data_IF_912058815909
#
_entry.id   IF_912058815909
#
_cell.length_a   1.000
_cell.length_b   1.000
_cell.length_c   1.000
_cell.angle_alpha   90.00
_cell.angle_beta   90.00
_cell.angle_gamma   90.00
#
_symmetry.space_group_name_H-M   'P 1'
#
loop_
_entity.id
_entity.type
_entity.pdbx_description
1 polymer ?
#
# COMPACT_ATOMS: atom_id res chain seq x y z
N UNK A 1 11.97 21.31 5.88
CA UNK A 1 11.04 20.09 6.39
C UNK A 1 11.87 19.54 7.34
N UNK A 2 11.20 19.70 8.77
CA UNK A 2 11.88 19.36 10.11
C UNK A 2 11.97 17.69 9.82
N UNK A 3 12.94 16.81 9.77
CA UNK A 3 13.04 15.89 9.49
C UNK A 3 13.05 14.82 11.32
N UNK A 4 11.64 14.46 11.48
CA UNK A 4 11.78 14.07 12.92
C UNK A 4 12.55 12.47 12.52
N UNK A 5 13.88 12.28 13.47
CA UNK A 5 14.82 11.31 13.38
C UNK A 5 13.89 10.23 14.23
N UNK A 6 13.24 9.47 14.34
CA UNK A 6 12.90 7.88 14.49
C UNK A 6 13.42 7.11 14.04
N UNK A 7 15.25 6.86 14.59
CA UNK A 7 16.13 6.53 14.80
C UNK A 7 15.39 4.59 15.44
N UNK A 8 14.79 4.20 15.15
CA UNK A 8 14.70 3.04 15.63
C UNK A 8 14.76 2.00 14.27
N UNK A 9 15.98 1.36 15.05
CA UNK A 9 16.20 -0.07 13.79
C UNK A 9 15.46 -0.48 13.78
N UNK A 10 15.51 -1.79 12.89
CA UNK A 10 14.51 -3.03 12.32
C UNK A 10 14.16 -3.99 12.74
N UNK A 11 15.27 -3.85 13.71
CA UNK A 11 15.05 -4.93 14.87
C UNK A 11 14.04 -5.08 15.86
N UNK A 12 13.71 -3.51 16.24
CA UNK A 12 12.75 -2.93 17.09
C UNK A 12 11.77 -2.31 16.54
N UNK A 13 11.50 -2.26 15.34
CA UNK A 13 10.38 -1.68 14.53
C UNK A 13 8.64 -1.95 15.28
N UNK A 14 8.64 -3.01 16.04
CA UNK A 14 7.47 -3.85 16.33
C UNK A 14 6.79 -2.34 17.03
N UNK A 15 7.40 -1.91 18.06
CA UNK A 15 6.53 -1.14 18.56
C UNK A 15 6.14 0.25 17.79
N UNK A 16 6.46 0.39 16.68
CA UNK A 16 6.33 1.54 15.96
C UNK A 16 5.31 1.57 14.82
N UNK A 17 5.26 0.03 14.62
CA UNK A 17 4.10 -0.89 14.14
C UNK A 17 2.62 -1.32 14.80
N UNK A 18 2.91 -1.47 15.81
CA UNK A 18 2.00 -1.56 16.79
C UNK A 18 1.52 0.14 17.09
N UNK A 19 2.39 0.78 17.16
CA UNK A 19 1.41 2.58 17.49
C UNK A 19 0.71 2.83 16.13
N UNK A 20 1.57 2.54 15.25
CA UNK A 20 0.36 2.70 13.64
C UNK A 20 -0.68 2.02 13.35
N UNK A 21 -0.90 0.91 14.08
CA UNK A 21 -2.40 0.13 14.06
C UNK A 21 -3.22 0.66 15.05
N UNK A 22 -2.78 1.23 16.23
CA UNK A 22 -3.54 1.81 17.09
C UNK A 22 -3.77 3.14 16.65
N UNK A 23 -3.35 4.18 15.78
CA UNK A 23 -3.28 4.79 15.01
C UNK A 23 -4.33 4.79 13.77
N UNK A 24 -4.38 3.95 13.23
CA UNK A 24 -5.04 3.30 12.10
C UNK A 24 -6.78 3.44 12.71
N UNK A 25 -6.80 2.52 13.79
CA UNK A 25 -7.79 2.53 14.27
C UNK A 25 -8.61 3.46 14.70
N UNK A 26 -7.40 4.35 15.36
CA UNK A 26 -8.05 5.54 15.65
C UNK A 26 -8.98 6.46 14.48
N UNK A 27 -7.88 6.59 13.23
CA UNK A 27 -9.04 6.72 12.14
C UNK A 27 -9.39 6.70 11.29
N UNK A 28 -9.71 5.56 11.72
CA UNK A 28 -10.92 4.32 11.34
C UNK A 28 -12.42 4.88 11.97
N UNK A 29 -11.97 4.87 13.71
CA UNK A 29 -13.03 5.84 14.42
C UNK A 29 -13.21 7.05 13.95
N UNK A 30 -12.32 8.13 13.53
CA UNK A 30 -12.99 9.31 13.33
C UNK A 30 -13.51 9.00 11.84
N UNK A 31 -13.39 8.45 10.64
CA UNK A 31 -14.18 8.22 9.45
C UNK A 31 -15.17 7.70 9.79
N UNK A 32 -15.98 6.84 10.78
CA UNK A 32 -17.45 6.13 10.93
C UNK A 32 -17.86 7.97 11.91
N UNK A 33 -17.28 8.17 13.00
CA UNK A 33 -17.95 8.95 13.82
C UNK A 33 -17.55 10.31 13.62
N UNK A 34 -16.60 10.69 12.53
CA UNK A 34 -16.52 12.27 11.92
C UNK A 34 -15.31 12.89 13.12
N UNK A 35 -15.27 12.08 14.01
CA UNK A 35 -14.12 12.25 15.15
C UNK A 35 -14.00 10.96 15.70
N UNK A 36 -12.50 11.38 16.73
CA UNK A 36 -12.45 10.25 17.72
C UNK A 36 -11.07 10.69 18.44
N UNK A 37 -11.42 10.71 19.86
CA UNK A 37 -10.42 10.99 20.67
C UNK A 37 -9.24 9.72 20.64
N UNK A 38 -7.70 10.14 20.49
CA UNK A 38 -6.38 9.36 20.15
C UNK A 38 -6.77 7.94 21.25
N UNK A 39 -7.08 8.22 22.51
CA UNK A 39 -7.19 7.17 22.97
C UNK A 39 -7.72 5.69 22.88
N UNK A 40 -8.84 6.38 22.25
CA UNK A 40 -10.02 5.08 21.62
C UNK A 40 -9.26 3.83 20.88
N UNK A 41 -8.18 4.00 20.22
CA UNK A 41 -7.98 2.75 19.66
C UNK A 41 -6.78 2.13 20.22
N UNK A 42 -6.59 2.64 21.34
CA UNK A 42 -5.62 2.06 22.38
C UNK A 42 -6.61 1.20 22.84
N UNK A 43 -8.05 2.03 23.69
CA UNK A 43 -8.73 0.88 24.64
C UNK A 43 -9.31 -0.31 23.83
N UNK A 44 -9.39 -0.37 22.37
CA UNK A 44 -9.67 -1.41 21.60
C UNK A 44 -8.61 -2.36 21.77
N UNK A 45 -7.46 -2.40 21.57
CA UNK A 45 -6.37 -3.90 21.69
C UNK A 45 -6.26 -3.77 23.24
N UNK A 46 -6.73 -3.26 24.17
CA UNK A 46 -6.71 -3.43 25.99
C UNK A 46 -7.60 -4.43 25.94
N UNK A 47 -8.88 -4.20 25.49
CA UNK A 47 -10.01 -4.96 25.62
C UNK A 47 -9.84 -6.20 24.49
N UNK A 48 -8.88 -6.28 23.70
CA UNK A 48 -8.87 -7.79 22.99
C UNK A 48 -7.90 -8.29 23.23
N UNK A 49 -7.27 -7.66 24.47
CA UNK A 49 -5.62 -8.46 24.64
C UNK A 49 -6.02 -9.15 25.97
N UNK A 50 -7.03 -8.20 26.89
CA UNK A 50 -7.90 -9.19 28.28
C UNK A 50 -8.18 -10.08 27.88
N UNK A 51 -8.63 -10.99 26.56
CA UNK A 51 -9.46 -11.78 26.40
C UNK A 51 -8.55 -13.54 25.88
N UNK A 52 -7.05 -13.33 26.20
CA UNK A 52 -6.49 -14.57 26.33
C UNK A 52 -5.98 -14.56 27.85
N UNK A 53 -6.99 -15.54 28.18
CA UNK A 53 -6.71 -15.75 29.66
C UNK A 53 -5.32 -16.35 30.15
N UNK A 54 -5.02 -14.88 31.30
CA UNK A 54 -4.14 -15.18 32.39
C UNK A 54 -3.94 -14.17 33.34
N UNK A 55 -5.08 -13.44 33.82
CA UNK A 55 -4.57 -12.55 34.72
C UNK A 55 -5.26 -12.37 36.26
N UNK A 56 -4.33 -13.00 37.27
CA UNK A 56 -4.39 -13.10 38.50
C UNK A 56 -4.94 -12.28 38.90
N UNK A 57 -6.33 -12.03 39.65
CA UNK A 57 -6.82 -10.92 40.43
C UNK A 57 -6.15 -9.84 41.10
N UNK A 58 -6.06 -8.60 40.29
CA UNK A 58 -5.18 -7.52 40.64
C UNK A 58 -5.66 -6.15 40.92
N UNK A 59 -5.39 -6.14 41.99
CA UNK A 59 -5.88 -4.28 42.65
C UNK A 59 -4.70 -3.50 42.00
N UNK A 60 -5.00 -3.01 40.52
CA UNK A 60 -4.68 -2.36 40.01
C UNK A 60 -5.43 -0.83 40.30
N UNK A 61 -4.61 0.21 41.14
CA UNK A 61 -5.14 1.33 41.36
C UNK A 61 -5.26 2.33 40.34
N UNK A 62 -6.36 3.10 40.74
CA UNK A 62 -6.49 4.02 38.76
C UNK A 62 -5.32 5.18 38.81
N UNK A 63 -4.43 5.17 39.41
CA UNK A 63 -3.26 5.80 39.03
C UNK A 63 -2.02 5.21 37.90
N UNK A 64 -2.64 3.66 38.15
CA UNK A 64 -1.62 2.77 37.25
C UNK A 64 -2.27 2.59 36.24
N UNK A 65 -3.13 2.70 36.32
CA UNK A 65 -4.29 2.73 34.98
C UNK A 65 -4.25 4.26 33.56
N UNK A 66 -4.10 5.14 34.70
CA UNK A 66 -3.96 6.71 34.12
C UNK A 66 -2.05 6.24 33.56
N UNK A 67 -0.81 5.94 34.24
CA UNK A 67 0.45 6.05 34.00
C UNK A 67 0.32 5.00 32.72
N UNK A 68 -0.12 3.62 32.68
CA UNK A 68 -0.26 2.77 31.43
C UNK A 68 -1.26 3.51 30.43
N UNK A 69 -2.20 4.17 30.50
CA UNK A 69 -3.06 4.66 28.85
C UNK A 69 -1.94 5.34 28.48
N UNK A 70 -1.25 6.76 29.40
CA UNK A 70 -0.72 7.78 28.81
C UNK A 70 0.95 6.64 27.93
N UNK A 71 1.96 5.59 28.72
CA UNK A 71 2.81 5.30 28.12
C UNK A 71 2.16 4.57 26.91
N UNK A 72 0.89 4.28 26.16
CA UNK A 72 0.42 3.76 25.17
C UNK A 72 -0.20 5.08 24.11
N UNK A 73 -0.90 5.42 24.54
CA UNK A 73 -1.22 6.72 23.84
C UNK A 73 -0.46 8.03 23.54
N UNK A 74 1.05 8.18 24.16
CA UNK A 74 1.88 9.18 23.37
C UNK A 74 2.49 8.84 22.27
N UNK A 75 2.95 7.19 22.02
CA UNK A 75 3.67 6.54 20.50
C UNK A 75 2.51 6.98 19.51
N UNK A 76 0.86 6.74 19.87
CA UNK A 76 -0.18 6.71 18.74
C UNK A 76 -0.19 8.06 18.31
N UNK A 77 0.20 9.10 19.36
CA UNK A 77 -0.78 10.37 19.22
C UNK A 77 0.62 11.07 18.53
N UNK A 78 1.95 10.51 18.39
CA UNK A 78 3.49 10.86 17.71
C UNK A 78 3.30 10.34 16.08
N UNK A 79 2.98 9.36 16.32
CA UNK A 79 2.77 8.61 15.17
C UNK A 79 1.72 9.39 14.27
N UNK A 80 0.45 9.75 14.21
CA UNK A 80 -0.17 11.02 14.00
C UNK A 80 0.02 11.92 13.76
N UNK A 81 1.00 12.73 14.53
CA UNK A 81 1.54 13.58 13.95
C UNK A 81 2.18 13.65 12.66
N UNK A 82 3.41 12.31 12.86
CA UNK A 82 4.43 12.15 11.79
C UNK A 82 3.39 12.07 10.81
N UNK A 83 2.58 11.20 10.51
CA UNK A 83 1.55 10.97 9.13
C UNK A 83 0.89 12.56 8.72
N UNK A 84 0.41 13.16 9.94
CA UNK A 84 -0.09 14.56 9.36
C UNK A 84 1.46 15.42 8.66
N UNK A 85 2.36 15.24 9.71
CA UNK A 85 3.47 16.07 9.15
C UNK A 85 3.91 15.33 7.54
N UNK A 86 4.17 14.65 7.50
CA UNK A 86 4.79 13.89 5.88
C UNK A 86 3.45 14.02 4.85
N UNK A 87 2.10 13.93 4.92
CA UNK A 87 0.80 14.54 4.22
C UNK A 87 0.48 15.54 3.93
N UNK A 88 0.83 16.48 4.57
CA UNK A 88 0.87 18.00 5.01
C UNK A 88 -1.19 18.18 5.09
N UNK A 89 -1.31 18.91 3.83
CA UNK A 89 -2.65 19.13 3.49
C UNK A 89 -3.78 18.18 2.84
N UNK A 90 -2.65 16.98 2.52
CA UNK A 90 -3.26 15.71 2.11
C UNK A 90 -3.65 14.88 3.22
N UNK A 91 -3.38 14.84 4.00
CA UNK A 91 -3.84 14.25 5.30
C UNK A 91 -5.63 14.53 5.64
N UNK A 92 -6.05 13.10 5.52
CA UNK A 92 -7.67 13.91 5.85
C UNK A 92 -8.14 13.72 7.46
N UNK A 93 -7.42 13.93 8.48
CA UNK A 93 -7.92 14.29 9.34
C UNK A 93 -7.16 16.09 10.00
N UNK A 94 -7.47 16.78 10.60
CA UNK A 94 -7.03 17.81 11.12
C UNK A 94 -7.00 16.81 12.77
N UNK A 95 -5.67 17.44 13.37
CA UNK A 95 -5.01 16.82 14.58
C UNK A 95 -5.12 17.85 15.71
N UNK A 96 -5.97 17.52 16.80
CA UNK A 96 -6.47 19.03 18.20
C UNK A 96 -5.58 17.41 19.18
N UNK A 97 -5.24 18.26 20.41
CA UNK A 97 -4.25 18.17 21.23
C UNK A 97 -4.40 16.33 21.61
N UNK A 98 -5.92 16.21 21.88
CA UNK A 98 -6.46 14.92 22.09
C UNK A 98 -7.51 14.33 21.28
N UNK A 99 -7.28 14.71 19.93
CA UNK A 99 -8.98 13.89 19.05
C UNK A 99 -8.26 14.19 17.64
N UNK A 100 -8.69 13.69 16.67
CA UNK A 100 -8.75 13.67 15.63
C UNK A 100 -10.01 13.94 14.93
N UNK A 101 -10.31 14.86 13.94
CA UNK A 101 -11.42 14.73 12.88
C UNK A 101 -11.11 14.89 11.61
N UNK A 102 -12.18 14.16 11.57
CA UNK A 102 -11.86 13.67 9.59
C UNK A 102 -12.67 14.48 8.65
N UNK A 103 -11.72 14.87 7.88
CA UNK A 103 -11.53 15.54 6.70
C UNK A 103 -11.65 15.03 5.43
N UNK A 104 -12.22 14.71 4.37
CA UNK A 104 -12.25 13.87 3.14
C UNK A 104 -11.20 14.70 2.54
N UNK A 105 -10.35 13.25 2.17
CA UNK A 105 -9.51 14.05 1.30
C UNK A 105 -10.06 14.09 -0.17
N UNK A 106 -9.09 14.75 -1.17
CA UNK A 106 -9.94 14.61 -2.35
C UNK A 106 -10.03 13.75 -3.45
N UNK A 107 -9.26 12.71 -2.91
CA UNK A 107 -8.87 11.82 -4.24
C UNK A 107 -9.91 10.13 -3.32
N UNK A 108 -9.62 10.21 -2.17
CA UNK A 108 -10.48 8.77 -1.50
C UNK A 108 -8.93 7.98 -1.22
N UNK A 109 -7.78 8.02 -1.92
CA UNK A 109 -6.65 7.20 -1.58
C UNK A 109 -6.80 6.09 -0.06
N UNK A 110 -6.36 7.68 0.67
CA UNK A 110 -5.84 7.74 1.78
C UNK A 110 -7.18 6.80 2.47
N UNK A 111 -8.03 7.07 2.96
CA UNK A 111 -9.05 5.90 3.40
C UNK A 111 -9.36 4.90 3.02
N UNK A 112 -9.23 4.63 1.22
CA UNK A 112 -9.48 3.38 0.83
C UNK A 112 -8.18 1.98 1.41
N UNK A 113 -6.84 2.89 1.40
CA UNK A 113 -5.86 2.44 1.63
C UNK A 113 -6.24 1.74 3.45
N UNK A 114 -6.47 2.58 4.14
CA UNK A 114 -7.12 2.38 5.36
C UNK A 114 -7.70 1.28 6.07
N UNK A 115 -8.64 1.45 5.10
CA UNK A 115 -9.77 0.39 5.08
C UNK A 115 -9.51 -0.65 4.82
N UNK A 116 -8.61 -0.42 3.76
CA UNK A 116 -7.49 -2.01 2.80
C UNK A 116 -7.35 -2.79 3.83
N UNK A 117 -6.42 -1.69 5.23
CA UNK A 117 -5.99 -3.09 5.88
C UNK A 117 -7.05 -3.02 6.82
N UNK A 118 -7.44 -2.65 7.03
CA UNK A 118 -8.78 -3.36 8.30
C UNK A 118 -9.69 -3.99 7.98
N UNK A 119 -10.08 -4.05 6.83
CA UNK A 119 -11.52 -4.59 6.19
C UNK A 119 -10.92 -6.46 6.60
N UNK A 120 -11.85 -7.36 6.85
CA UNK A 120 -11.82 -8.62 6.90
C UNK A 120 -11.07 -9.53 5.65
N UNK A 121 -9.75 -9.95 5.26
CA UNK A 121 -9.35 -10.57 4.27
C UNK A 121 -9.89 -11.74 3.77
N UNK A 122 -11.03 -12.24 4.05
CA UNK A 122 -11.96 -13.44 3.40
C UNK A 122 -13.22 -12.96 3.29
N UNK A 123 -13.53 -11.56 2.84
CA UNK A 123 -14.35 -11.22 2.29
C UNK A 123 -14.21 -11.02 0.98
N UNK A 124 -15.31 -10.79 0.03
CA UNK A 124 -14.95 -10.55 -1.17
C UNK A 124 -15.17 -8.97 -1.66
N UNK A 125 -14.86 -8.25 -0.62
CA UNK A 125 -14.72 -6.88 -0.35
C UNK A 125 -13.65 -6.51 -0.39
N UNK A 126 -12.61 -7.26 0.16
CA UNK A 126 -11.18 -7.41 0.46
C UNK A 126 -10.91 -7.83 -1.25
N UNK A 127 -11.31 -9.01 -1.85
CA UNK A 127 -10.74 -8.97 -3.28
C UNK A 127 -11.40 -8.08 -4.45
N UNK A 128 -11.82 -7.20 -4.33
CA UNK A 128 -12.27 -6.20 -5.00
C UNK A 128 -11.46 -4.81 -4.88
N UNK A 129 -11.27 -4.87 -3.75
CA UNK A 129 -10.16 -3.98 -3.18
C UNK A 129 -8.32 -4.01 -3.42
N UNK A 130 -8.14 -5.40 -3.27
CA UNK A 130 -6.83 -5.93 -3.66
C UNK A 130 -6.70 -5.13 -5.27
N UNK A 131 -7.43 -5.84 -6.09
CA UNK A 131 -7.97 -5.61 -7.24
C UNK A 131 -7.65 -4.01 -7.81
N UNK A 132 -8.31 -3.28 -7.03
CA UNK A 132 -8.30 -1.71 -7.09
C UNK A 132 -7.11 -0.68 -6.49
N UNK A 133 -6.42 -1.83 -5.88
CA UNK A 133 -5.20 -1.20 -5.41
C UNK A 133 -4.21 -1.31 -6.13
N UNK A 134 -4.13 -2.39 -6.90
CA UNK A 134 -2.93 -2.63 -8.25
C UNK A 134 -3.06 -1.78 -9.27
N UNK A 135 -4.51 -1.22 -9.45
CA UNK A 135 -4.32 -0.24 -10.44
C UNK A 135 -4.47 0.83 -9.86
N UNK A 136 -4.36 1.25 -8.63
CA UNK A 136 -4.13 2.78 -8.00
C UNK A 136 -2.50 2.38 -7.73
N UNK A 137 -1.97 1.78 -7.56
CA UNK A 137 -0.21 1.27 -7.51
C UNK A 137 -0.01 1.86 -8.72
N UNK A 138 0.12 0.84 -9.90
CA UNK A 138 -0.05 1.24 -11.42
C UNK A 138 0.33 2.68 -11.79
N UNK A 139 -1.05 3.16 -11.44
CA UNK A 139 -0.98 4.74 -11.56
C UNK A 139 -0.36 5.51 -10.72
N UNK A 140 0.05 5.57 -9.82
CA UNK A 140 0.64 5.95 -9.03
C UNK A 140 2.22 5.59 -9.21
N UNK A 141 2.67 5.14 -9.79
CA UNK A 141 3.99 4.74 -10.25
C UNK A 141 4.02 5.56 -11.46
N UNK A 142 3.08 5.64 -12.49
CA UNK A 142 3.26 6.57 -13.29
C UNK A 142 3.31 8.60 -12.78
N UNK A 143 2.37 8.45 -12.52
CA UNK A 143 2.73 10.04 -11.93
C UNK A 143 3.98 9.93 -10.91
N UNK A 144 4.38 8.83 -10.55
CA UNK A 144 5.84 9.10 -9.67
C UNK A 144 6.66 9.39 -11.08
N UNK A 145 6.96 8.80 -12.04
CA UNK A 145 7.75 9.21 -13.22
C UNK A 145 7.41 10.23 -14.36
N UNK A 146 6.27 10.91 -13.79
CA UNK A 146 5.89 12.18 -14.41
C UNK A 146 5.63 12.10 -16.18
N UNK A 147 5.53 13.03 -16.71
CA UNK A 147 5.68 13.82 -17.96
C UNK A 147 4.50 12.46 -18.44
N UNK A 148 5.06 12.07 -19.74
CA UNK A 148 4.73 10.75 -20.56
C UNK A 148 4.64 9.51 -20.25
N UNK A 149 4.74 9.38 -18.98
CA UNK A 149 4.91 7.77 -18.32
C UNK A 149 3.64 7.37 -18.97
N UNK A 150 3.13 6.24 -18.83
CA UNK A 150 2.78 4.95 -19.13
C UNK A 150 2.90 3.76 -17.93
N UNK A 151 2.08 3.16 -17.84
CA UNK A 151 1.65 2.31 -16.61
C UNK A 151 0.78 1.05 -17.41
N UNK A 152 0.65 0.01 -16.91
CA UNK A 152 0.27 -1.10 -17.02
C UNK A 152 -0.33 -1.97 -15.49
N UNK A 153 -1.56 -2.41 -15.31
CA UNK A 153 -2.06 -3.32 -14.57
C UNK A 153 -1.43 -5.11 -14.67
N UNK A 154 -0.80 -5.64 -13.91
CA UNK A 154 -0.12 -6.83 -14.52
C UNK A 154 -0.69 -8.16 -13.49
N UNK A 155 -1.49 -8.26 -12.21
CA UNK A 155 -1.74 -8.77 -11.61
C UNK A 155 -2.84 -9.59 -12.06
N UNK A 156 -3.20 -10.45 -11.29
CA UNK A 156 -4.35 -11.83 -10.76
C UNK A 156 -5.39 -11.01 -9.86
N UNK A 157 -6.72 -11.08 -9.92
CA UNK A 157 -7.35 -12.01 -11.32
C UNK A 157 -7.33 -10.95 -12.50
N UNK A 158 -7.74 -11.25 -13.65
CA UNK A 158 -8.09 -10.78 -14.98
C UNK A 158 -9.15 -9.85 -14.99
N UNK A 159 -9.69 -8.74 -15.19
CA UNK A 159 -10.69 -8.35 -16.02
C UNK A 159 -10.76 -8.50 -17.46
N UNK A 160 -12.51 -8.33 -17.88
CA UNK A 160 -12.64 -8.59 -19.16
C UNK A 160 -11.91 -8.22 -20.25
N UNK A 161 -11.55 -6.73 -20.08
CA UNK A 161 -10.29 -6.01 -21.05
C UNK A 161 -9.05 -5.99 -21.28
N UNK A 162 -7.93 -7.09 -19.94
CA UNK A 162 -7.10 -7.74 -19.69
C UNK A 162 -6.96 -8.94 -20.64
N UNK A 163 -5.62 -8.87 -20.93
CA UNK A 163 -4.99 -9.95 -21.86
C UNK A 163 -5.35 -11.40 -20.45
N UNK A 164 -6.25 -12.33 -20.75
CA UNK A 164 -6.43 -13.56 -19.73
C UNK A 164 -4.89 -14.63 -19.57
N UNK A 165 -4.10 -14.07 -20.45
CA UNK A 165 -2.68 -15.03 -19.92
C UNK A 165 -1.38 -14.37 -19.64
N UNK A 166 -0.67 -14.63 -18.93
CA UNK A 166 0.65 -14.00 -18.58
C UNK A 166 1.28 -13.35 -20.07
N UNK A 167 1.30 -14.32 -20.95
CA UNK A 167 2.20 -13.81 -22.49
C UNK A 167 1.48 -13.02 -23.16
N UNK A 168 -0.02 -13.35 -22.83
CA UNK A 168 -0.63 -12.29 -23.85
C UNK A 168 -0.09 -10.61 -22.67
N UNK A 169 -0.30 -10.71 -21.58
CA UNK A 169 -0.16 -9.70 -20.76
C UNK A 169 1.24 -8.80 -21.39
N UNK A 170 2.51 -9.53 -21.26
CA UNK A 170 3.64 -9.59 -22.11
C UNK A 170 3.65 -8.78 -23.21
N UNK A 171 2.77 -9.49 -24.06
CA UNK A 171 2.38 -8.84 -25.50
C UNK A 171 2.38 -7.62 -25.68
N UNK A 172 1.10 -7.26 -24.42
CA UNK A 172 0.27 -6.13 -24.47
C UNK A 172 1.63 -4.94 -23.94
N UNK A 173 2.40 -5.17 -22.70
CA UNK A 173 3.41 -4.57 -22.74
C UNK A 173 4.35 -4.65 -23.99
N UNK A 174 4.59 -5.38 -24.47
CA UNK A 174 5.46 -4.67 -25.78
C UNK A 174 5.35 -4.18 -26.28
N UNK A 175 3.82 -4.17 -27.04
CA UNK A 175 3.16 -3.45 -27.87
C UNK A 175 3.24 -2.00 -27.50
N UNK A 176 3.28 -1.46 -26.43
CA UNK A 176 3.40 -0.46 -25.67
C UNK A 176 4.49 -0.23 -25.51
N UNK A 177 5.33 0.04 -25.12
CA UNK A 177 6.92 -0.14 -24.68
C UNK A 177 8.31 -0.77 -26.16
N UNK A 178 7.90 -1.14 -26.51
CA UNK A 178 8.73 -2.24 -27.21
C UNK A 178 9.95 -2.83 -26.63
N UNK A 179 9.57 -3.16 -25.22
CA UNK A 179 10.71 -4.08 -24.29
C UNK A 179 9.84 -5.08 -24.04
N UNK A 180 9.85 -5.96 -22.98
CA UNK A 180 9.71 -6.93 -22.78
C UNK A 180 9.35 -8.11 -23.56
N UNK A 181 10.58 -8.50 -24.33
CA UNK A 181 10.13 -9.70 -25.66
C UNK A 181 10.08 -10.76 -24.88
N UNK A 182 9.00 -11.85 -25.25
CA UNK A 182 8.53 -12.87 -25.60
C UNK A 182 9.18 -14.39 -25.89
N UNK A 183 10.65 -14.33 -24.93
CA UNK A 183 11.41 -15.18 -25.53
C UNK A 183 12.07 -16.36 -24.06
N UNK A 184 10.53 -17.36 -23.85
CA UNK A 184 11.25 -18.28 -22.72
C UNK A 184 12.92 -19.28 -22.67
N UNK A 185 13.55 -19.19 -22.06
CA UNK A 185 14.94 -19.74 -22.21
C UNK A 185 14.22 -21.60 -22.35
N UNK A 186 13.28 -22.03 -21.96
CA UNK A 186 13.68 -23.42 -22.29
C UNK A 186 11.96 -23.37 -23.08
N UNK A 187 12.13 -24.26 -23.84
CA UNK A 187 10.83 -24.65 -25.44
C UNK A 187 9.62 -25.01 -23.89
N UNK A 188 9.63 -24.20 -23.30
CA UNK A 188 8.25 -24.10 -22.26
C UNK A 188 6.90 -23.96 -23.31
N UNK A 189 6.93 -24.90 -24.04
CA UNK A 189 5.74 -24.59 -25.09
C UNK A 189 4.45 -24.41 -24.63
N UNK A 190 3.93 -23.11 -24.88
CA UNK A 190 2.84 -22.78 -23.94
C UNK A 190 2.17 -23.60 -23.17
N UNK A 191 2.59 -23.08 -21.93
CA UNK A 191 2.18 -23.67 -20.72
C UNK A 191 0.63 -23.60 -20.44
N UNK A 192 -0.24 -24.33 -21.01
CA UNK A 192 -1.45 -24.23 -20.83
C UNK A 192 -2.54 -24.47 -19.81
N UNK A 193 -1.48 -23.86 -18.94
CA UNK A 193 -2.24 -24.17 -17.56
C UNK A 193 -1.88 -22.51 -16.69
N UNK A 194 -3.11 -21.42 -17.30
CA UNK A 194 -3.19 -20.54 -17.04
C UNK A 194 -3.13 -20.44 -15.21
N UNK A 195 -3.98 -21.25 -14.47
CA UNK A 195 -4.29 -21.73 -12.68
C UNK A 195 -2.36 -21.69 -12.46
N UNK A 196 -1.49 -21.94 -12.90
CA UNK A 196 -0.03 -22.31 -12.25
C UNK A 196 0.95 -21.75 -12.94
N UNK A 197 1.02 -20.58 -13.10
CA UNK A 197 1.68 -19.90 -13.47
C UNK A 197 1.47 -18.50 -12.99
N UNK A 198 1.65 -18.15 -11.37
CA UNK A 198 1.51 -16.97 -10.73
C UNK A 198 2.07 -15.89 -11.72
N UNK A 199 2.14 -14.79 -12.00
CA UNK A 199 2.44 -13.51 -13.40
C UNK A 199 4.02 -13.25 -11.97
N UNK A 200 4.76 -14.06 -11.28
CA UNK A 200 6.04 -13.92 -10.72
C UNK A 200 6.07 -12.76 -9.66
N UNK A 201 5.41 -12.60 -9.22
CA UNK A 201 4.86 -11.27 -8.37
C UNK A 201 4.69 -9.90 -9.25
N UNK A 202 4.58 -9.79 -10.58
CA UNK A 202 4.42 -8.87 -11.62
C UNK A 202 3.05 -8.45 -11.42
N UNK A 203 2.65 -7.60 -10.29
CA UNK A 203 1.02 -6.72 -10.77
C UNK A 203 1.36 -5.59 -11.09
N UNK A 204 2.37 -4.48 -11.25
CA UNK A 204 2.35 -3.68 -12.28
C UNK A 204 4.12 -3.28 -13.14
N UNK A 205 3.15 -2.58 -14.33
CA UNK A 205 4.52 -2.20 -14.84
C UNK A 205 4.14 -0.81 -14.73
N UNK A 206 5.02 0.15 -14.97
CA UNK A 206 5.46 1.59 -15.43
C UNK A 206 6.42 1.76 -15.88
N UNK A 207 6.81 2.73 -16.99
CA UNK A 207 7.87 3.44 -17.72
C UNK A 207 7.57 4.48 -18.29
N UNK A 208 9.21 5.20 -18.49
CA UNK A 208 8.61 6.85 -19.32
C UNK A 208 9.26 6.88 -20.38
N UNK A 209 8.34 7.33 -21.49
CA UNK A 209 8.85 6.92 -22.84
C UNK A 209 9.44 7.91 -23.15
N UNK A 210 10.43 8.28 -23.75
CA UNK A 210 10.75 8.83 -25.13
C UNK A 210 10.38 9.37 -25.66
N UNK A 211 10.53 10.66 -26.55
CA UNK A 211 9.59 11.41 -27.68
C UNK A 211 9.90 10.90 -28.85
N UNK A 212 11.12 10.05 -29.37
CA UNK A 212 11.88 9.61 -30.03
C UNK A 212 11.36 8.05 -30.63
N UNK A 213 10.99 7.55 -29.35
CA UNK A 213 10.49 6.13 -29.47
C UNK A 213 11.22 4.88 -29.47
N UNK A 214 12.65 5.17 -28.74
CA UNK A 214 13.68 4.58 -28.72
C UNK A 214 13.34 3.70 -28.02
N UNK A 215 13.93 2.32 -27.72
CA UNK A 215 14.39 1.52 -26.84
C UNK A 215 15.31 1.85 -25.24
N UNK A 216 15.31 1.51 -24.52
CA UNK A 216 16.23 1.47 -23.25
C UNK A 216 15.78 2.92 -22.25
N UNK A 217 13.71 2.60 -22.24
CA UNK A 217 13.26 3.51 -21.26
C UNK A 217 13.60 3.22 -19.71
N UNK A 218 13.35 3.87 -18.83
CA UNK A 218 13.35 3.78 -17.48
C UNK A 218 11.99 3.43 -17.28
N UNK A 219 11.77 1.76 -16.77
CA UNK A 219 11.19 1.13 -16.15
C UNK A 219 10.90 0.93 -14.84
N UNK A 220 9.75 0.91 -13.97
CA UNK A 220 9.31 0.17 -12.91
C UNK A 220 8.86 -0.93 -12.74
N UNK A 221 8.89 -1.99 -12.20
CA UNK A 221 8.12 -3.34 -12.48
C UNK A 221 7.70 -3.60 -10.55
N UNK A 222 6.62 -3.81 -10.53
CA UNK A 222 5.89 -3.29 -9.05
C UNK A 222 5.44 -4.66 -8.82
N UNK A 223 5.03 -5.00 -7.66
CA UNK A 223 4.42 -6.14 -6.72
C UNK A 223 3.27 -5.18 -5.66
N UNK A 224 2.38 -5.78 -5.04
CA UNK A 224 1.50 -5.54 -4.87
C UNK A 224 1.04 -6.22 -3.17
N UNK A 225 0.79 -6.04 -2.28
CA UNK A 225 0.92 -6.81 -0.91
C UNK A 225 -0.31 -6.07 0.09
N UNK A 226 -1.52 -6.30 -0.39
CA UNK A 226 -2.63 -5.93 0.39
C UNK A 226 -2.90 -6.82 2.00
N UNK A 227 -2.50 -7.72 1.89
CA UNK A 227 -2.24 -8.86 3.15
C UNK A 227 -1.69 -8.20 4.27
N UNK A 228 -2.02 -8.84 5.68
CA UNK A 228 -0.87 -8.70 6.99
C UNK A 228 0.11 -9.60 6.66
N UNK A 229 0.91 -10.45 6.29
CA UNK A 229 1.91 -11.12 6.22
C UNK A 229 2.79 -10.50 4.78
N UNK A 230 2.40 -9.01 4.70
CA UNK A 230 3.03 -8.45 3.06
C UNK A 230 4.88 -8.54 3.42
N UNK A 231 4.94 -8.47 4.38
CA UNK A 231 6.66 -8.80 4.77
C UNK A 231 7.33 -10.32 4.32
N UNK A 232 6.37 -11.31 4.16
CA UNK A 232 6.84 -12.27 4.12
C UNK A 232 6.53 -12.64 2.10
N UNK A 233 6.41 -11.35 1.54
CA UNK A 233 5.98 -11.32 0.13
C UNK A 233 7.29 -10.27 -0.59
N UNK A 234 8.44 -9.70 0.31
CA UNK A 234 9.52 -9.24 -0.34
C UNK A 234 9.93 -10.13 -0.81
N UNK A 235 10.18 -9.40 -2.02
CA UNK A 235 11.01 -10.55 -3.35
C UNK A 235 10.25 -11.29 -3.81
N UNK A 236 9.03 -11.69 -3.91
CA UNK A 236 8.14 -12.45 -4.76
C UNK A 236 8.39 -11.90 -6.35
N UNK A 237 8.79 -10.72 -6.31
CA UNK A 237 8.66 -9.76 -7.65
C UNK A 237 10.51 -10.00 -7.93
N UNK A 238 11.04 -11.33 -9.06
CA UNK A 238 12.25 -11.74 -9.02
C UNK A 238 12.30 -11.64 -10.80
N UNK A 239 13.46 -10.16 -11.03
CA UNK A 239 14.10 -10.55 -12.32
C UNK A 239 14.60 -11.36 -12.97
N UNK A 240 15.70 -12.89 -12.05
CA UNK A 240 15.67 -13.97 -12.64
C UNK A 240 14.26 -14.96 -13.10
N UNK A 241 13.09 -14.72 -12.20
CA UNK A 241 12.20 -15.62 -13.01
C UNK A 241 11.69 -15.12 -13.77
N UNK A 242 11.61 -13.64 -14.22
CA UNK A 242 10.97 -12.89 -15.00
C UNK A 242 11.97 -13.30 -16.29
N UNK A 243 13.24 -13.39 -16.51
CA UNK A 243 14.06 -13.56 -17.11
C UNK A 243 13.98 -14.81 -18.13
N UNK A 244 13.52 -16.09 -17.28
CA UNK A 244 12.79 -17.09 -17.67
C UNK A 244 12.37 -17.51 -18.78
N UNK A 245 11.55 -16.08 -19.12
CA UNK A 245 10.16 -16.20 -20.22
C UNK A 245 10.41 -14.67 -20.99
N UNK A 246 10.90 -13.80 -20.68
CA UNK A 246 11.10 -12.71 -20.87
C UNK A 246 12.72 -11.97 -21.70
N UNK A 247 13.44 -11.95 -22.62
CA UNK A 247 14.47 -11.55 -22.86
C UNK A 247 14.98 -10.42 -23.90
N UNK A 248 15.29 -9.60 -24.22
CA UNK A 248 15.09 -9.09 -22.30
C UNK A 248 13.94 -8.79 -21.69
N UNK A 249 13.74 -8.23 -20.52
CA UNK A 249 12.21 -7.99 -19.41
C UNK A 249 12.47 -6.70 -20.01
N UNK A 250 13.91 -5.70 -19.68
CA UNK A 250 14.03 -4.68 -20.43
C UNK A 250 15.90 -4.24 -20.79
N UNK A 251 15.82 -3.15 -21.17
CA UNK A 251 17.25 -2.74 -22.37
C UNK A 251 17.85 -2.35 -20.99
N UNK A 252 17.49 -1.56 -20.24
CA UNK A 252 17.85 -0.73 -19.07
C UNK A 252 17.65 -1.69 -18.04
N UNK A 253 18.42 -1.41 -16.79
CA UNK A 253 17.69 -2.16 -15.50
C UNK A 253 16.77 -1.53 -14.97
N UNK A 254 15.41 -2.32 -14.74
CA UNK A 254 14.28 -2.18 -14.12
C UNK A 254 14.44 -1.52 -12.90
N UNK A 255 13.69 -0.61 -12.06
CA UNK A 255 13.70 -0.33 -10.64
C UNK A 255 12.14 -1.01 -10.26
N UNK A 256 12.88 -1.81 -9.00
CA UNK A 256 12.08 -2.44 -8.52
C UNK A 256 10.77 -1.57 -7.80
N UNK A 257 9.62 -2.40 -7.67
CA UNK A 257 8.32 -1.07 -6.73
C UNK A 257 7.76 -2.39 -5.64
N UNK A 258 7.36 -1.64 -4.82
CA UNK A 258 6.76 -2.47 -3.46
C UNK A 258 5.40 -1.60 -3.34
N UNK A 259 3.98 -2.11 -3.56
CA UNK A 259 3.56 -1.02 -3.25
C UNK A 259 2.46 -1.78 -1.72
N UNK A 260 2.31 -1.10 -1.10
CA UNK A 260 1.20 -1.63 0.39
C UNK A 260 0.33 -0.54 0.81
N UNK A 261 -1.07 -0.83 0.98
CA UNK A 261 -1.84 0.17 1.24
C UNK A 261 -1.68 0.42 3.21
N UNK A 262 -0.42 -0.38 3.94
CA UNK A 262 -0.09 0.30 5.16
C UNK A 262 0.44 1.51 4.81
N UNK A 263 0.36 2.12 5.82
CA UNK A 263 1.55 2.90 6.42
C UNK A 263 2.67 2.48 6.91
N UNK A 264 4.05 2.84 6.14
CA UNK A 264 5.14 2.31 6.94
C UNK A 264 5.74 3.25 8.10
N UNK A 265 5.93 3.06 8.64
CA UNK A 265 6.32 3.80 10.32
C UNK A 265 8.01 3.91 10.76
N UNK A 266 8.78 5.05 10.73
CA UNK A 266 9.88 5.23 10.48
C UNK A 266 10.90 5.14 9.87
N UNK A 267 11.70 6.64 8.99
CA UNK A 267 12.19 6.60 8.10
C UNK A 267 13.05 5.74 8.43
N UNK A 268 13.94 4.70 9.32
CA UNK A 268 14.86 3.47 8.63
C UNK A 268 14.51 2.81 8.23
N UNK A 269 13.38 2.90 8.97
CA UNK A 269 12.24 0.93 8.32
C UNK A 269 11.96 1.74 6.74
N UNK A 270 11.39 1.84 6.29
CA UNK A 270 11.32 2.60 5.29
C UNK A 270 12.57 2.24 4.08
N UNK A 271 13.67 2.86 4.93
CA UNK A 271 15.17 3.45 4.21
C UNK A 271 15.56 1.95 4.02
N UNK A 272 15.07 0.91 5.16
CA UNK A 272 15.94 -0.57 4.66
C UNK A 272 15.07 -1.87 3.98
N UNK A 273 13.55 -1.00 4.08
CA UNK A 273 13.26 -1.98 3.08
C UNK A 273 13.15 -1.10 1.59
N UNK A 274 13.27 -0.10 1.27
CA UNK A 274 14.26 0.26 -0.16
C UNK A 274 15.32 -0.20 -0.48
N UNK A 275 16.04 -0.61 0.08
CA UNK A 275 17.52 -1.26 -0.09
C UNK A 275 17.29 -2.56 -0.46
N UNK A 276 16.12 -3.08 0.16
CA UNK A 276 15.53 -4.83 -0.42
C UNK A 276 14.45 -4.81 -1.57
N UNK A 277 13.39 -3.98 -1.88
CA UNK A 277 12.81 -3.90 -2.72
C UNK A 277 12.78 -2.82 -3.76
N UNK A 278 13.38 -1.80 -3.53
CA UNK A 278 13.59 -0.46 -4.55
C UNK A 278 12.63 0.51 -3.78
N UNK A 279 11.61 1.13 -4.88
CA UNK A 279 10.75 2.17 -4.51
C UNK A 279 9.50 1.62 -3.78
N UNK A 280 9.31 1.88 -2.61
CA UNK A 280 8.20 1.46 -1.68
C UNK A 280 7.53 2.76 -1.95
N UNK A 281 6.28 1.86 -2.21
CA UNK A 281 4.62 3.07 -2.20
C UNK A 281 3.71 2.76 -1.33
N UNK A 282 3.97 3.11 0.07
CA UNK A 282 3.46 3.13 0.86
C UNK A 282 1.97 3.68 1.37
N UNK A 283 1.10 3.54 2.39
CA UNK A 283 -0.19 4.66 2.10
C UNK A 283 -0.18 6.31 2.13
N UNK A 284 1.35 6.56 2.68
CA UNK A 284 1.57 7.89 2.77
C UNK A 284 2.20 8.41 1.52
N UNK A 285 2.90 7.71 0.91
CA UNK A 285 3.74 8.28 -0.35
C UNK A 285 2.23 7.90 -1.69
N UNK A 286 1.62 7.01 -1.67
CA UNK A 286 0.52 6.69 -2.82
C UNK A 286 -0.29 8.38 -2.69
N UNK A 287 -1.00 8.28 -1.00
CA UNK A 287 -1.86 9.19 -1.03
C UNK A 287 -1.55 10.66 -1.53
N UNK A 288 -0.38 11.05 -1.20
CA UNK A 288 0.80 12.25 -1.36
C UNK A 288 0.81 12.24 -3.10
N UNK A 289 1.09 11.23 -4.14
CA UNK A 289 1.37 11.30 -5.21
C UNK A 289 -0.65 11.18 -5.97
N UNK A 290 -1.41 10.71 -5.55
CA UNK A 290 -2.53 10.98 -6.25
C UNK A 290 -3.31 12.32 -5.66
N UNK A 291 -3.13 12.44 -4.76
CA UNK A 291 -3.75 14.10 -4.02
C UNK A 291 -3.32 14.91 -5.10
N UNK A 292 -2.22 15.26 -5.22
CA UNK A 292 -1.40 16.18 -6.15
C UNK A 292 -1.65 15.88 -7.31
N UNK A 293 -2.28 14.73 -8.71
CA UNK A 293 -3.04 14.41 -9.44
C UNK A 293 -4.96 14.27 -8.93
N UNK A 294 -5.18 15.04 -8.18
CA UNK A 294 -6.51 14.44 -7.97
C UNK A 294 -7.32 14.68 -9.05
N UNK A 295 -7.29 15.46 -10.02
CA UNK A 295 -8.22 15.45 -11.12
C UNK A 295 -8.34 14.47 -11.73
N UNK A 296 -7.13 14.07 -12.61
CA UNK A 296 -6.68 13.25 -13.03
C UNK A 296 -6.72 11.58 -12.30
N UNK A 297 -6.85 11.41 -10.76
CA UNK A 297 -7.20 10.99 -10.30
C UNK A 297 -8.83 10.03 -9.94
N UNK A 298 -9.21 11.37 -9.73
CA UNK A 298 -10.79 11.54 -9.57
C UNK A 298 -11.40 11.15 -11.13
N UNK A 299 -11.09 11.17 -12.57
CA UNK A 299 -11.57 11.19 -13.51
C UNK A 299 -11.08 9.27 -13.76
N UNK A 300 -10.34 8.87 -13.12
CA UNK A 300 -10.22 7.54 -13.47
C UNK A 300 -11.46 6.43 -12.00
N UNK A 301 -10.91 6.95 -10.88
CA UNK A 301 -10.88 5.90 -9.69
C UNK A 301 -12.21 6.83 -8.91
N UNK A 302 -12.74 7.72 -9.05
CA UNK A 302 -13.50 8.40 -7.91
C UNK A 302 -15.13 7.43 -7.94
N UNK A 303 -15.58 7.23 -8.82
CA UNK A 303 -17.14 6.30 -8.53
C UNK A 303 -16.34 5.11 -8.09
N UNK A 304 -15.57 4.19 -8.35
CA UNK A 304 -15.56 3.17 -7.50
C UNK A 304 -14.58 2.82 -6.08
N UNK A 305 -13.92 4.29 -5.75
CA UNK A 305 -13.60 4.38 -4.50
C UNK A 305 -14.13 5.49 -3.40
N UNK A 306 -15.68 5.58 -4.48
CA UNK A 306 -16.47 6.24 -3.18
C UNK A 306 -17.81 4.79 -2.71
N UNK A 307 -18.10 4.35 -4.10
CA UNK A 307 -18.62 2.87 -3.54
C UNK A 307 -17.73 1.67 -3.06
N UNK A 308 -16.71 1.40 -2.87
CA UNK A 308 -15.97 0.22 -2.38
C UNK A 308 -15.75 1.07 -0.75
N UNK A 309 -15.45 2.33 -0.88
CA UNK A 309 -15.06 2.96 0.71
C UNK A 309 -16.34 3.01 1.66
N UNK A 310 -17.20 2.80 0.84
CA UNK A 310 -18.58 2.92 1.67
C UNK A 310 -19.23 1.74 2.15
N UNK A 311 -18.82 0.73 1.10
CA UNK A 311 -18.83 -0.80 1.88
C UNK A 311 -17.78 -1.57 2.50
N UNK A 312 -16.74 -0.69 2.62
CA UNK A 312 -15.88 -1.43 3.43
C UNK A 312 -16.08 -0.25 5.03
N UNK A 313 -16.36 0.48 4.67
CA UNK A 313 -16.77 1.53 6.32
C UNK A 313 -18.56 0.89 6.42
N UNK A 314 -19.34 0.04 6.27
CA UNK A 314 -20.35 -0.30 6.60
C UNK A 314 -19.56 -1.64 7.10
N UNK A 315 -19.32 -2.65 6.47
CA UNK A 315 -18.67 -3.88 7.30
C UNK A 315 -17.81 -3.56 8.20
N UNK A 316 -16.81 -2.62 8.63
CA UNK A 316 -16.14 -1.98 9.77
C UNK A 316 -17.18 -1.61 10.71
N UNK A 317 -18.87 -1.42 10.80
CA UNK A 317 -19.41 -0.93 11.85
C UNK A 317 -19.83 -2.20 12.30
#
# INVERSE_FOLDING_TARGET
MIYNTDNVAWDRRGVLFSAASNADQTELNAIINGASPVDAGVQDDIMADEHHADLPGHDYTWVAEEEALDFVVGPVLEEISRRSAISGRSYPFSVDLSSIRYRKSSTLVYEFCLLTTLINKSSAIFDEAAVLFEYISAEAARLYLGGHAKSVRCGWPRRNSEPASFKGMIAQINSMSGEFIWAPRFAYADVKDPANVKDYGLDFVAWKCFQDQRLGQLMILGQCACGENWQDKLGDLSAKKLNEYIQPVSFVEFTPAFAVPRHIPGHLVIAKLSTEVGIVLDRARLSLLCERNSNHINSMFRSQLLDINAQMVKALK
#
